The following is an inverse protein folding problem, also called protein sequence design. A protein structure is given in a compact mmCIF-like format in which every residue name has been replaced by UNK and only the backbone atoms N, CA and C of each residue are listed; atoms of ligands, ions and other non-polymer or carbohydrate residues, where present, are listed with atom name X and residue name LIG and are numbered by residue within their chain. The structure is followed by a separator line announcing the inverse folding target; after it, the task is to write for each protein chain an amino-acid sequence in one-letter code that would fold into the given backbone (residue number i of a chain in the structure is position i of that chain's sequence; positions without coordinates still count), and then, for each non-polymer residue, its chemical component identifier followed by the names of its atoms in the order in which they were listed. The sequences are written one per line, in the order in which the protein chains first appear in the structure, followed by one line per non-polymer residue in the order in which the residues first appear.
data_IF_926092530077
#
_entry.id   IF_926092530077
#
_cell.length_a   1.000
_cell.length_b   1.000
_cell.length_c   1.000
_cell.angle_alpha   90.00
_cell.angle_beta   90.00
_cell.angle_gamma   90.00
#
_symmetry.space_group_name_H-M   'P 1'
#
loop_
_entity.id
_entity.type
_entity.pdbx_description
1 polymer ?
#
# COMPACT_ATOMS: atom_id res chain seq x y z
N UNK A 1 -21.91 -6.21 -1.34
CA UNK A 1 -20.52 -5.99 -1.68
C UNK A 1 -19.96 -4.68 -0.81
N UNK A 2 -18.89 -4.80 -0.33
CA UNK A 2 -18.80 -3.78 1.03
C UNK A 2 -17.97 -2.27 0.39
N UNK A 3 -18.14 -1.73 0.01
CA UNK A 3 -17.51 -0.48 -0.12
C UNK A 3 -16.39 0.59 0.62
N UNK A 4 -15.67 0.74 0.12
CA UNK A 4 -14.77 1.56 1.17
C UNK A 4 -13.57 2.53 0.45
N UNK A 5 -13.66 3.72 1.30
CA UNK A 5 -12.32 4.70 1.00
C UNK A 5 -10.82 4.34 1.59
N UNK A 6 -9.95 4.00 1.09
CA UNK A 6 -8.35 3.37 1.87
C UNK A 6 -7.16 4.37 1.01
N UNK A 7 -6.69 4.46 2.47
CA UNK A 7 -4.96 5.07 1.65
C UNK A 7 -4.18 4.51 1.63
N UNK A 8 -3.12 4.60 0.84
CA UNK A 8 -1.65 3.55 0.92
C UNK A 8 -0.37 4.72 0.84
N UNK A 9 0.40 4.33 1.74
CA UNK A 9 1.32 5.45 1.84
C UNK A 9 2.62 4.47 1.23
N UNK A 10 2.94 5.46 -0.06
CA UNK A 10 4.32 5.30 -1.08
C UNK A 10 5.45 5.35 0.01
N UNK A 11 6.11 4.48 0.53
CA UNK A 11 7.40 4.87 1.44
C UNK A 11 8.10 4.71 0.53
N UNK A 12 9.06 5.34 0.19
CA UNK A 12 10.30 5.52 -0.24
C UNK A 12 11.52 6.31 0.00
N UNK A 13 12.08 5.85 -0.05
CA UNK A 13 13.55 5.95 0.36
C UNK A 13 14.37 7.14 -0.66
N UNK A 14 15.42 7.71 -0.35
CA UNK A 14 16.28 8.64 -1.39
C UNK A 14 17.47 8.07 -2.50
N UNK A 15 17.49 6.11 -1.57
CA UNK A 15 17.96 5.53 -3.13
C UNK A 15 17.24 4.47 -3.29
N UNK A 16 16.09 5.21 -3.62
CA UNK A 16 15.02 4.27 -4.66
C UNK A 16 14.53 2.65 -3.94
N UNK A 17 14.03 3.30 -2.81
CA UNK A 17 13.26 1.55 -2.14
C UNK A 17 12.29 1.91 -1.78
N UNK A 18 11.37 1.02 -2.11
CA UNK A 18 10.12 1.11 -1.21
C UNK A 18 9.70 0.13 -0.16
N UNK A 19 8.99 0.91 0.83
CA UNK A 19 8.37 -0.33 1.67
C UNK A 19 7.06 -1.06 1.54
N UNK A 20 7.30 -2.69 1.06
CA UNK A 20 6.17 -3.58 0.96
C UNK A 20 5.22 -4.28 1.78
N UNK A 21 4.83 -4.72 2.14
CA UNK A 21 4.38 -5.88 3.08
C UNK A 21 3.69 -6.85 1.90
N UNK A 22 4.17 -8.29 1.60
CA UNK A 22 3.77 -9.26 1.45
C UNK A 22 2.41 -10.03 2.43
N UNK A 23 1.09 -9.67 1.69
CA UNK A 23 -0.06 -10.25 2.09
C UNK A 23 -0.32 -11.72 1.38
N UNK A 24 -1.20 -12.49 2.50
CA UNK A 24 -1.53 -13.73 1.59
C UNK A 24 -3.57 -13.70 1.22
N UNK A 25 -4.38 -13.99 0.51
CA UNK A 25 -5.40 -13.89 0.74
C UNK A 25 -6.20 -15.36 1.42
N UNK A 26 -6.72 -15.47 2.37
CA UNK A 26 -6.91 -16.67 3.29
C UNK A 26 -7.41 -17.71 2.93
N UNK A 27 -8.32 -17.18 1.53
CA UNK A 27 -9.37 -18.70 1.00
C UNK A 27 -8.52 -18.78 -0.75
N UNK A 28 -8.27 -18.73 -1.57
CA UNK A 28 -7.03 -18.77 -2.31
C UNK A 28 -5.78 -19.37 -1.81
N UNK A 29 -5.35 -18.47 -1.12
CA UNK A 29 -3.69 -18.47 -0.86
C UNK A 29 -2.99 -17.61 -1.66
N UNK A 30 -3.59 -17.03 -2.54
CA UNK A 30 -2.50 -16.31 -3.46
C UNK A 30 -2.17 -15.10 -2.59
N UNK A 31 -0.53 -15.36 -2.59
CA UNK A 31 0.50 -13.78 -2.35
C UNK A 31 0.79 -12.87 -3.04
N UNK A 32 0.91 -11.34 -2.42
CA UNK A 32 0.95 -10.42 -3.21
C UNK A 32 1.77 -9.16 -2.64
N UNK A 33 2.74 -8.71 -3.05
CA UNK A 33 3.18 -7.34 -2.39
C UNK A 33 1.99 -5.87 -2.33
N UNK A 34 1.80 -5.58 -1.02
CA UNK A 34 0.87 -4.33 -1.40
C UNK A 34 1.84 -3.01 -0.37
N UNK A 35 1.18 -1.66 -0.61
CA UNK A 35 2.02 -0.23 0.09
C UNK A 35 0.78 -0.48 1.61
N UNK A 36 1.67 -0.09 2.69
CA UNK A 36 1.08 0.14 4.05
C UNK A 36 -0.30 0.94 3.56
N UNK A 37 -1.19 0.65 4.35
CA UNK A 37 -2.53 1.38 4.43
C UNK A 37 -3.54 0.75 4.77
N UNK A 38 -4.92 1.55 4.56
CA UNK A 38 -5.94 0.92 4.92
C UNK A 38 -7.16 1.69 4.81
N UNK A 39 -8.27 1.22 5.55
CA UNK A 39 -9.78 2.04 5.22
C UNK A 39 -10.10 3.05 6.79
N UNK A 40 -10.47 4.06 6.07
CA UNK A 40 -10.71 5.13 7.26
C UNK A 40 -11.82 4.82 8.02
N UNK A 41 -11.34 5.35 9.29
CA UNK A 41 -12.89 5.17 10.46
C UNK A 41 -13.39 6.33 10.04
N UNK A 42 -15.00 6.36 10.87
CA UNK A 42 -15.48 7.38 10.93
C UNK A 42 -15.32 8.42 11.22
N UNK A 43 -15.32 9.60 10.54
CA UNK A 43 -14.90 11.07 10.45
C UNK A 43 -13.16 11.09 10.65
N UNK A 44 -12.77 10.04 10.20
CA UNK A 44 -11.56 10.44 9.91
C UNK A 44 -10.67 11.32 8.48
N UNK A 45 -9.79 12.11 8.51
CA UNK A 45 -9.41 12.61 7.31
C UNK A 45 -8.62 11.25 6.87
N UNK A 46 -8.00 11.90 5.37
CA UNK A 46 -6.92 10.80 4.86
C UNK A 46 -5.85 10.44 5.31
N UNK A 47 -5.69 12.40 5.72
CA UNK A 47 -4.49 12.16 6.24
C UNK A 47 -4.20 11.46 7.63
N UNK A 48 -5.14 11.58 8.84
CA UNK A 48 -5.34 10.82 9.68
C UNK A 48 -5.05 9.63 10.11
N UNK A 49 -5.87 8.79 8.65
CA UNK A 49 -5.76 7.55 8.20
C UNK A 49 -4.47 7.34 8.53
N UNK A 50 -4.23 7.73 7.66
CA UNK A 50 -2.90 7.14 6.66
C UNK A 50 -1.53 7.30 8.07
N UNK A 51 -1.66 8.12 8.78
CA UNK A 51 -0.84 8.21 9.46
C UNK A 51 -0.77 7.03 10.80
N UNK A 52 -2.53 7.07 11.12
CA UNK A 52 -2.79 5.87 12.04
C UNK A 52 -2.16 4.48 11.30
N UNK A 53 -2.84 4.04 10.44
CA UNK A 53 -2.50 2.99 9.43
C UNK A 53 -0.68 2.51 8.99
N UNK A 54 -0.17 3.79 9.18
CA UNK A 54 1.34 3.28 8.84
C UNK A 54 2.07 3.17 10.34
N UNK A 55 1.45 3.60 11.51
CA UNK A 55 1.96 3.34 12.69
C UNK A 55 1.51 2.35 13.14
N UNK A 56 0.31 1.74 13.42
CA UNK A 56 -0.14 0.26 13.36
C UNK A 56 0.43 -0.70 12.52
N UNK A 57 0.58 -0.76 10.98
CA UNK A 57 1.47 -1.96 10.41
C UNK A 57 2.97 -1.49 10.22
N UNK A 58 3.69 -0.32 10.47
CA UNK A 58 5.32 -0.54 10.27
C UNK A 58 5.99 -0.09 11.84
N UNK A 59 4.72 0.61 12.49
CA UNK A 59 5.64 1.14 13.71
C UNK A 59 6.45 2.25 13.78
N UNK A 60 6.37 3.07 12.12
CA UNK A 60 6.69 4.14 12.10
C UNK A 60 5.52 5.43 12.52
N UNK A 61 5.65 6.54 13.45
CA UNK A 61 5.18 6.75 14.31
C UNK A 61 5.03 8.80 14.25
N UNK A 62 6.88 8.89 13.09
CA UNK A 62 6.52 10.70 12.69
C UNK A 62 6.61 10.25 10.88
N UNK A 63 5.32 10.18 10.71
CA UNK A 63 4.72 10.21 9.61
C UNK A 63 4.12 11.15 8.90
N UNK A 64 5.58 12.15 8.05
CA UNK A 64 4.62 13.11 7.01
C UNK A 64 3.89 12.84 5.68
N UNK A 65 2.67 13.05 5.62
CA UNK A 65 2.10 12.26 4.54
C UNK A 65 2.41 13.66 3.66
N UNK A 66 3.16 12.90 1.98
CA UNK A 66 3.42 14.00 1.65
C UNK A 66 2.24 14.21 0.42
N UNK A 67 2.16 14.65 -1.17
CA UNK A 67 0.79 14.95 -2.00
C UNK A 67 0.95 13.18 -2.32
N UNK A 68 -0.97 13.53 -2.53
CA UNK A 68 -1.39 12.66 -3.28
C UNK A 68 -0.99 11.92 -4.66
N UNK A 69 -0.34 11.06 -5.13
CA UNK A 69 0.29 10.63 -6.26
C UNK A 69 -0.79 10.02 -7.22
N UNK A 70 -1.45 9.15 -6.82
CA UNK A 70 -2.29 8.10 -7.78
C UNK A 70 -3.74 8.01 -7.12
N UNK A 71 -4.49 7.62 -7.80
CA UNK A 71 -5.95 7.12 -6.78
C UNK A 71 -6.31 5.75 -8.34
N UNK A 72 -6.96 4.56 -7.36
CA UNK A 72 -7.82 3.74 -8.67
C UNK A 72 -8.84 3.38 -7.85
N UNK A 73 -9.66 2.71 -8.70
CA UNK A 73 -10.98 1.98 -8.10
C UNK A 73 -10.55 0.67 -7.97
N UNK A 74 -10.99 -0.47 -7.02
CA UNK A 74 -10.22 -2.04 -6.91
C UNK A 74 -11.45 -2.44 -6.69
N UNK A 75 -12.02 -3.33 -7.36
CA UNK A 75 -12.82 -4.36 -6.97
C UNK A 75 -12.15 -6.23 -6.98
N UNK A 76 -12.63 -6.41 -5.63
CA UNK A 76 -12.18 -8.24 -5.63
C UNK A 76 -12.41 -8.51 -4.48
N UNK A 77 -12.68 -9.97 -4.19
CA UNK A 77 -12.86 -10.74 -2.91
C UNK A 77 -11.69 -11.22 -2.12
N UNK A 78 -11.94 -11.05 -0.82
CA UNK A 78 -11.21 -11.00 0.30
C UNK A 78 -11.82 -11.31 0.97
N UNK A 79 -11.40 -13.17 1.85
CA UNK A 79 -11.98 -13.55 2.51
C UNK A 79 -13.60 -13.75 2.47
N UNK A 80 -13.80 -14.32 1.70
CA UNK A 80 -15.43 -14.88 0.59
C UNK A 80 -16.08 -13.48 0.67
N UNK A 81 -15.68 -12.18 0.86
CA UNK A 81 -15.92 -11.09 1.00
C UNK A 81 -16.23 -9.95 -0.25
N UNK A 82 -16.88 -9.10 -0.59
CA UNK A 82 -16.64 -8.42 -2.03
C UNK A 82 -16.65 -7.16 -1.99
N UNK A 83 -15.19 -6.91 -2.26
CA UNK A 83 -14.90 -5.12 -1.96
C UNK A 83 -15.18 -4.62 -2.92
N UNK A 84 -15.47 -3.18 -3.21
CA UNK A 84 -15.36 -2.20 -4.39
C UNK A 84 -14.66 -1.08 -3.62
N UNK A 85 -13.50 -0.53 -3.40
CA UNK A 85 -12.36 0.09 -2.66
C UNK A 85 -12.29 1.19 -3.36
N UNK A 86 -11.88 2.54 -3.16
CA UNK A 86 -11.28 3.69 -3.97
C UNK A 86 -10.14 3.81 -2.87
N UNK A 87 -8.63 3.53 -3.69
CA UNK A 87 -7.29 3.74 -3.28
C UNK A 87 -6.83 5.01 -3.65
N UNK A 88 -6.46 5.82 -2.62
CA UNK A 88 -5.45 6.97 -2.37
C UNK A 88 -4.35 6.46 -1.85
N UNK A 89 -3.30 6.74 -2.54
CA UNK A 89 -2.16 6.69 -2.86
C UNK A 89 -1.16 8.13 -2.73
N UNK A 90 -0.76 8.33 -1.33
CA UNK A 90 0.11 9.63 -1.20
C UNK A 90 1.60 9.33 -0.66
N UNK A 91 2.38 10.29 -1.48
CA UNK A 91 4.08 10.00 -1.52
C UNK A 91 4.47 10.51 0.04
N UNK A 92 5.27 9.33 0.57
CA UNK A 92 6.04 9.29 1.97
C UNK A 92 7.95 9.67 1.87
N UNK A 93 8.26 10.42 2.48
CA UNK A 93 9.07 10.37 1.93
C UNK A 93 10.12 10.13 3.40
N UNK A 94 10.97 9.05 3.17
CA UNK A 94 11.57 8.28 4.44
C UNK A 94 12.77 7.90 4.01
N UNK A 95 13.79 8.04 5.28
CA UNK A 95 14.84 6.92 5.16
C UNK A 95 14.43 5.27 5.79
N UNK A 96 15.20 4.52 5.11
CA UNK A 96 15.38 3.38 5.99
C UNK A 96 15.15 2.84 7.14
N UNK A 97 14.27 2.27 7.81
CA UNK A 97 14.44 1.83 9.28
C UNK A 97 13.61 0.49 9.03
N UNK A 98 13.77 -0.27 10.63
CA UNK A 98 13.18 -1.77 10.37
C UNK A 98 11.71 -1.44 10.95
N UNK A 99 11.07 -2.17 9.99
CA UNK A 99 9.59 -2.34 10.16
C UNK A 99 8.79 -3.30 11.47
N UNK A 100 7.99 -2.95 11.90
CA UNK A 100 7.47 -3.68 12.90
C UNK A 100 5.86 -3.11 13.45
N UNK A 101 5.25 -4.39 12.77
CA UNK A 101 3.54 -4.40 12.84
C UNK A 101 3.17 -4.43 14.63
N UNK A 102 2.44 -3.16 14.75
CA UNK A 102 2.28 -2.78 16.37
C UNK A 102 0.57 -2.70 16.60
N UNK A 103 -0.02 -2.70 15.60
CA UNK A 103 -1.29 -2.63 15.22
C UNK A 103 -1.56 -4.16 15.65
N UNK A 104 -3.34 -3.93 15.56
CA UNK A 104 -4.25 -5.34 15.82
C UNK A 104 -4.30 -6.18 14.78
N UNK A 105 -3.38 -7.36 14.33
CA UNK A 105 -3.09 -7.82 13.25
C UNK A 105 -4.50 -8.43 12.84
N UNK A 106 -5.46 -8.70 13.73
CA UNK A 106 -6.97 -9.26 13.27
C UNK A 106 -7.88 -8.77 12.29
N UNK A 107 -7.15 -7.38 11.78
CA UNK A 107 -8.55 -7.34 10.57
C UNK A 107 -7.83 -7.19 9.55
N UNK A 108 -8.40 -7.08 8.43
CA UNK A 108 -7.91 -6.57 6.70
C UNK A 108 -6.81 -7.37 6.44
N UNK A 109 -6.10 -6.55 5.67
CA UNK A 109 -4.71 -7.07 5.08
C UNK A 109 -3.99 -7.53 6.22
N UNK A 110 -3.67 -6.70 7.34
CA UNK A 110 -2.77 -7.09 8.60
C UNK A 110 -2.97 -8.61 9.37
N UNK A 111 -4.26 -9.04 9.12
CA UNK A 111 -4.36 -10.33 9.66
C UNK A 111 -3.84 -11.74 8.94
N UNK A 112 -3.59 -11.32 7.34
CA UNK A 112 -2.51 -11.68 6.11
C UNK A 112 -1.24 -11.59 6.14
N UNK A 113 -0.66 -10.69 7.36
CA UNK A 113 0.61 -10.64 6.98
C UNK A 113 1.25 -11.30 6.95
N UNK A 114 2.73 -11.15 5.92
CA UNK A 114 3.60 -12.51 6.11
C UNK A 114 4.49 -12.05 6.71
N UNK A 115 5.16 -10.96 5.57
CA UNK A 115 6.63 -9.78 6.08
C UNK A 115 7.21 -8.75 5.05
N UNK A 116 7.79 -8.18 6.01
CA UNK A 116 7.92 -6.67 5.14
C UNK A 116 8.83 -7.05 4.25
N UNK A 117 9.41 -5.93 3.26
CA UNK A 117 10.56 -5.55 2.50
C UNK A 117 10.48 -4.57 2.09
N UNK A 118 11.98 -3.93 2.53
CA UNK A 118 12.70 -2.60 1.46
C UNK A 118 12.63 -3.31 0.14
N UNK A 119 11.70 -2.78 -1.23
CA UNK A 119 12.20 -3.06 -2.16
C UNK A 119 12.72 -2.13 -3.25
N UNK A 120 13.73 -2.39 -3.96
CA UNK A 120 14.40 -1.05 -4.68
C UNK A 120 13.33 -1.48 -6.13
N UNK A 121 13.44 0.08 -6.71
CA UNK A 121 12.73 -0.12 -7.68
C UNK A 121 12.67 -1.20 -8.87
N UNK A 122 14.51 -0.88 -9.10
CA UNK A 122 15.11 -2.05 -9.80
C UNK A 122 14.81 -3.42 -9.91
N UNK A 123 14.78 -4.06 -8.47
CA UNK A 123 14.15 -5.12 -8.56
C UNK A 123 13.16 -5.82 -8.51
N UNK A 124 11.45 -4.65 -8.28
CA UNK A 124 10.44 -4.86 -8.45
C UNK A 124 10.46 -5.44 -10.42
N UNK A 125 10.75 -3.98 -11.11
CA UNK A 125 10.90 -4.41 -12.26
C UNK A 125 11.17 -6.05 -13.14
N UNK A 126 12.01 -6.22 -12.47
CA UNK A 126 12.76 -7.60 -12.88
C UNK A 126 12.07 -8.95 -12.05
N UNK A 127 11.40 -8.73 -11.04
CA UNK A 127 10.50 -9.57 -10.53
C UNK A 127 9.27 -10.29 -11.09
N UNK A 128 9.10 -11.91 -11.16
CA UNK A 128 7.71 -12.19 -11.31
C UNK A 128 6.45 -12.20 -10.04
N UNK A 129 7.25 -11.50 -8.99
CA UNK A 129 6.04 -11.48 -8.11
C UNK A 129 5.04 -10.86 -8.41
N UNK A 130 3.74 -10.92 -7.68
CA UNK A 130 3.02 -9.99 -8.23
C UNK A 130 2.43 -8.70 -7.18
N UNK A 131 2.32 -7.66 -7.52
CA UNK A 131 2.70 -6.46 -6.77
C UNK A 131 0.95 -5.92 -6.99
N UNK A 132 0.93 -5.26 -5.92
CA UNK A 132 -0.75 -4.26 -5.99
C UNK A 132 -0.51 -2.56 -5.87
N UNK A 133 -0.75 -2.18 -7.26
CA UNK A 133 -1.16 -2.26 -8.08
C UNK A 133 -0.32 -3.34 -9.06
N UNK A 134 -0.50 -3.09 -10.03
CA UNK A 134 0.08 -4.78 -11.53
C UNK A 134 1.44 -3.85 -11.57
N UNK A 135 0.74 -2.77 -12.27
CA UNK A 135 1.81 -1.42 -12.47
C UNK A 135 2.86 -0.81 -12.07
N UNK A 136 3.15 -1.12 -10.54
CA UNK A 136 3.89 -0.63 -9.46
C UNK A 136 5.01 0.37 -10.01
N UNK A 137 5.86 -1.08 -10.59
CA UNK A 137 7.16 -0.54 -11.19
C UNK A 137 7.23 0.38 -11.65
N UNK A 138 6.30 0.98 -12.73
CA UNK A 138 6.31 2.20 -13.89
C UNK A 138 5.99 3.33 -13.24
N UNK A 139 4.60 2.92 -12.20
CA UNK A 139 4.42 4.26 -11.01
C UNK A 139 5.59 4.71 -10.56
N UNK A 140 6.35 3.84 -10.23
CA UNK A 140 7.38 3.87 -8.85
C UNK A 140 8.16 4.97 -10.24
N UNK A 141 8.63 4.42 -11.28
CA UNK A 141 9.68 4.99 -12.31
C UNK A 141 9.81 6.32 -12.68
N UNK A 142 8.03 6.55 -13.02
CA UNK A 142 7.08 7.92 -12.91
C UNK A 142 7.76 8.83 -11.76
N UNK A 143 7.24 8.65 -10.72
CA UNK A 143 7.93 9.45 -9.40
C UNK A 143 9.04 9.97 -9.49
N UNK A 144 9.90 9.17 -9.78
CA UNK A 144 11.46 9.44 -9.70
C UNK A 144 11.58 10.05 -10.58
N UNK A 145 11.13 10.36 -12.17
CA UNK A 145 11.43 11.41 -13.14
C UNK A 145 10.14 12.64 -13.03
N UNK A 146 9.60 12.67 -11.99
CA UNK A 146 8.78 13.78 -11.47
C UNK A 146 7.59 14.31 -12.76
N UNK A 147 7.67 13.02 -13.72
CA UNK A 147 6.24 13.16 -14.32
C UNK A 147 4.97 12.87 -13.85
N UNK A 148 4.08 14.05 -14.65
CA UNK A 148 2.84 13.85 -13.97
C UNK A 148 2.33 12.58 -13.62
N UNK A 149 1.41 12.20 -12.41
CA UNK A 149 0.78 11.19 -11.97
C UNK A 149 -0.08 10.71 -12.82
N UNK A 150 0.03 9.99 -14.15
CA UNK A 150 -0.94 9.02 -14.88
C UNK A 150 -1.30 7.72 -13.79
N UNK A 151 -2.26 7.78 -12.72
CA UNK A 151 -2.69 6.77 -11.82
C UNK A 151 -3.00 5.15 -12.51
N UNK A 152 -2.52 4.27 -11.92
CA UNK A 152 -2.79 2.69 -11.89
C UNK A 152 -4.47 2.40 -12.93
N UNK A 153 -4.29 1.43 -13.60
CA UNK A 153 -5.41 1.01 -14.17
C UNK A 153 -6.41 0.82 -13.09
N UNK A 154 -7.78 0.82 -13.38
CA UNK A 154 -8.78 0.07 -12.26
C UNK A 154 -8.79 -1.47 -12.79
N UNK A 155 -8.22 -2.22 -11.18
CA UNK A 155 -8.19 -3.29 -11.68
C UNK A 155 -8.96 -3.80 -10.27
N UNK A 156 -9.01 -5.47 -10.28
CA UNK A 156 -9.21 -6.23 -9.27
C UNK A 156 -7.29 -6.81 -8.29
N UNK A 157 -7.81 -6.80 -7.68
CA UNK A 157 -6.34 -7.76 -6.77
C UNK A 157 -6.17 -9.19 -7.05
#
# INVERSE_FOLDING_TARGET
MIRRRVVRAVMMTPDRHVLLMRVQEPVSGIEFWVTPGGGLEPGESDEDALRREVAEETGATKVSPGQLVWSRQCDFTWDNRDYSQHEYFYRVQTDRFVPVMDGNPAQGEASAFLEFRWWSFDDIGRSEETFSPRDLHSLLEGLSRNEPPEGPADEGV
#
